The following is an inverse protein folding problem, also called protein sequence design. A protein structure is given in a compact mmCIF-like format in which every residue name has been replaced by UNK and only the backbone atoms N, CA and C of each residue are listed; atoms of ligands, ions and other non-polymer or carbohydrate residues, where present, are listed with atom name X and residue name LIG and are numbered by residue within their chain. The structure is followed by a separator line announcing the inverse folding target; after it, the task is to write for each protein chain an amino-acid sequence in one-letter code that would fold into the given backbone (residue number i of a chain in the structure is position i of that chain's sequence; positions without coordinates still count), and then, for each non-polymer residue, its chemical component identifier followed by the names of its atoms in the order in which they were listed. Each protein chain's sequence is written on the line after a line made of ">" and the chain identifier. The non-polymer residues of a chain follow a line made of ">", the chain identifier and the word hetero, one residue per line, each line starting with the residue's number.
data_IF_956599955007
#
_entry.id   IF_956599955007
#
_cell.length_a   1.000
_cell.length_b   1.000
_cell.length_c   1.000
_cell.angle_alpha   90.00
_cell.angle_beta   90.00
_cell.angle_gamma   90.00
#
_symmetry.space_group_name_H-M   'P 1'
#
loop_
_entity.id
_entity.type
_entity.pdbx_description
1 polymer ?
#
# COMPACT_ATOMS: atom_id res chain seq x y z
N UNK A 1 9.88 3.49 18.93
CA UNK A 1 9.03 4.59 18.05
C UNK A 1 9.74 4.52 16.64
N UNK A 2 8.84 4.67 15.72
CA UNK A 2 9.21 4.61 13.84
C UNK A 2 9.86 5.82 13.92
N UNK A 3 10.87 6.26 12.97
CA UNK A 3 11.38 7.44 12.76
C UNK A 3 10.90 7.65 11.26
N UNK A 4 9.84 8.15 11.36
CA UNK A 4 8.77 8.40 10.19
C UNK A 4 9.29 9.28 9.31
N UNK A 5 10.38 10.13 9.13
CA UNK A 5 11.66 10.59 7.91
C UNK A 5 11.73 10.18 7.82
N UNK A 6 13.07 8.60 8.04
CA UNK A 6 13.76 7.45 7.82
C UNK A 6 13.16 6.57 6.91
N UNK A 7 11.79 6.62 6.85
CA UNK A 7 11.23 5.31 6.05
C UNK A 7 11.05 5.86 4.65
N UNK A 8 11.02 7.64 4.91
CA UNK A 8 10.46 8.24 3.11
C UNK A 8 11.64 7.59 2.69
N UNK A 9 10.92 6.77 1.18
CA UNK A 9 12.01 6.92 0.05
C UNK A 9 11.70 7.46 -1.00
N UNK A 10 12.69 7.54 -1.65
CA UNK A 10 12.55 7.95 -3.26
C UNK A 10 11.51 7.65 -4.10
N UNK A 11 10.78 8.01 -4.94
CA UNK A 11 10.25 7.68 -5.86
C UNK A 11 10.91 6.76 -6.76
N UNK A 12 11.96 7.23 -7.00
CA UNK A 12 13.16 6.28 -8.69
C UNK A 12 13.33 5.28 -7.72
N UNK A 13 13.74 4.70 -5.92
CA UNK A 13 14.13 3.57 -5.59
C UNK A 13 12.84 3.06 -5.63
N UNK A 14 11.82 3.15 -5.26
CA UNK A 14 10.45 2.35 -5.27
C UNK A 14 10.05 1.82 -6.52
N UNK A 15 10.39 2.61 -7.22
CA UNK A 15 9.79 2.40 -8.91
C UNK A 15 10.72 1.55 -9.06
N UNK A 16 11.92 1.57 -9.43
CA UNK A 16 13.43 0.47 -9.41
C UNK A 16 12.71 -0.86 -8.62
N UNK A 17 12.72 -0.38 -7.72
CA UNK A 17 12.20 -2.17 -6.97
C UNK A 17 10.95 -2.93 -6.91
N UNK A 18 10.09 -1.86 -7.48
CA UNK A 18 8.28 -2.32 -7.75
C UNK A 18 8.73 -3.16 -9.26
N UNK A 19 9.70 -2.11 -10.39
CA UNK A 19 9.38 -2.96 -11.64
C UNK A 19 10.45 -3.97 -11.68
N UNK A 20 10.87 -4.16 -10.76
CA UNK A 20 12.14 -5.79 -10.52
C UNK A 20 11.33 -6.98 -10.28
N UNK A 21 10.19 -6.34 -9.18
CA UNK A 21 9.62 -7.37 -9.01
C UNK A 21 8.35 -7.71 -9.73
N UNK A 22 8.03 -6.89 -10.28
CA UNK A 22 6.70 -7.70 -10.78
C UNK A 22 6.30 -6.75 -12.69
N UNK A 23 7.43 -6.79 -12.79
CA UNK A 23 7.73 -6.74 -14.15
C UNK A 23 7.33 -5.70 -15.08
N UNK A 24 6.73 -4.66 -14.38
CA UNK A 24 5.86 -3.48 -14.56
C UNK A 24 6.34 -2.12 -14.06
N UNK A 25 6.67 -1.19 -14.72
CA UNK A 25 6.27 0.43 -13.82
C UNK A 25 5.54 0.67 -12.94
N UNK A 26 5.10 0.87 -11.80
CA UNK A 26 4.74 1.93 -11.27
C UNK A 26 4.35 2.89 -11.78
N UNK A 27 3.29 3.86 -11.94
CA UNK A 27 3.22 5.00 -12.70
C UNK A 27 1.47 5.56 -11.80
N UNK A 28 0.73 5.01 -11.45
CA UNK A 28 -0.30 5.48 -10.81
C UNK A 28 -1.31 3.86 -9.84
N UNK A 29 -1.94 3.96 -8.98
CA UNK A 29 -2.64 2.65 -8.56
C UNK A 29 -3.71 2.12 -9.70
N UNK A 30 -4.45 3.43 -10.10
CA UNK A 30 -4.97 2.97 -11.43
C UNK A 30 -4.33 2.25 -12.81
N UNK A 31 -3.46 2.82 -12.70
CA UNK A 31 -2.47 1.80 -14.06
C UNK A 31 -2.50 0.78 -13.80
N UNK A 32 -1.78 0.51 -12.06
CA UNK A 32 -1.36 -0.64 -11.67
C UNK A 32 -2.13 -2.23 -11.87
N UNK A 33 -3.27 -1.32 -11.16
CA UNK A 33 -4.66 -2.53 -11.67
C UNK A 33 -5.01 -2.62 -12.79
N UNK A 34 -4.95 -1.95 -13.92
CA UNK A 34 -4.73 -2.00 -15.25
C UNK A 34 -4.63 -2.87 -15.85
N UNK A 35 -2.39 -2.85 -15.56
CA UNK A 35 -1.56 -3.65 -15.84
C UNK A 35 -1.82 -5.19 -15.21
N UNK A 36 -1.84 -4.90 -13.88
CA UNK A 36 -2.23 -6.64 -13.26
C UNK A 36 -3.91 -7.15 -14.03
N UNK A 37 -4.88 -6.81 -14.06
CA UNK A 37 -5.44 -7.17 -15.29
C UNK A 37 -5.61 -7.91 -16.33
N UNK A 38 -5.13 -6.91 -17.26
CA UNK A 38 -4.01 -7.37 -18.59
C UNK A 38 -3.59 -8.34 -18.44
N UNK A 39 -2.55 -8.55 -17.39
CA UNK A 39 -1.78 -9.86 -17.37
C UNK A 39 -2.67 -10.87 -17.27
N UNK A 40 -3.94 -10.85 -16.86
CA UNK A 40 -4.84 -12.02 -16.52
C UNK A 40 -4.90 -12.25 -14.64
N UNK A 41 -4.34 -11.51 -13.86
CA UNK A 41 -4.34 -11.43 -12.43
C UNK A 41 -5.92 -11.20 -12.82
N UNK A 42 -6.55 -12.04 -11.51
CA UNK A 42 -7.84 -11.98 -11.19
C UNK A 42 -7.88 -11.03 -10.27
N UNK A 43 -8.51 -9.85 -10.05
CA UNK A 43 -8.74 -8.91 -9.10
C UNK A 43 -10.15 -9.16 -8.35
N UNK A 44 -10.08 -9.75 -7.17
CA UNK A 44 -11.29 -10.06 -6.36
C UNK A 44 -11.18 -8.59 -5.30
N UNK A 45 -12.37 -7.90 -5.38
CA UNK A 45 -12.96 -6.72 -4.61
C UNK A 45 -13.91 -6.85 -3.93
N UNK A 46 -13.61 -6.54 -2.30
CA UNK A 46 -14.41 -6.75 -0.81
C UNK A 46 -14.16 -4.97 -0.81
N UNK A 47 -15.59 -4.73 -0.58
CA UNK A 47 -16.68 -3.94 -0.20
C UNK A 47 -16.22 -3.68 1.29
N UNK A 48 -15.90 -2.41 1.61
CA UNK A 48 -16.35 -2.19 3.19
C UNK A 48 -17.20 -1.43 2.93
N UNK A 49 -18.22 -1.13 3.74
CA UNK A 49 -18.94 -0.02 4.12
C UNK A 49 -18.91 0.89 5.35
N UNK A 50 -18.94 1.84 5.07
CA UNK A 50 -18.86 2.85 6.28
C UNK A 50 -18.07 3.20 7.00
N UNK A 51 -16.46 3.00 5.31
CA UNK A 51 -15.22 3.07 5.79
C UNK A 51 -14.92 4.28 6.25
N UNK A 52 -15.46 5.39 6.17
CA UNK A 52 -15.31 6.73 6.34
C UNK A 52 -15.25 6.92 7.62
N UNK A 53 -15.80 6.10 8.40
CA UNK A 53 -16.46 6.07 9.80
C UNK A 53 -15.48 5.10 10.63
N UNK A 54 -15.08 4.52 10.11
CA UNK A 54 -13.82 3.66 10.79
C UNK A 54 -12.54 4.34 11.42
N UNK A 55 -11.51 3.87 12.10
CA UNK A 55 -10.41 4.21 12.62
C UNK A 55 -9.59 3.35 11.16
N UNK A 56 -8.41 4.00 10.91
CA UNK A 56 -7.12 3.06 10.24
C UNK A 56 -6.94 1.87 10.56
N UNK A 57 -6.95 2.08 11.93
CA UNK A 57 -6.35 0.05 12.45
C UNK A 57 -7.62 -0.56 12.46
N UNK A 58 -8.63 -0.01 12.30
CA UNK A 58 -9.74 -1.30 12.19
C UNK A 58 -10.07 -1.61 9.88
N UNK A 59 -10.17 -0.19 9.48
CA UNK A 59 -9.62 -0.82 8.24
C UNK A 59 -8.82 -1.92 7.89
N UNK A 60 -7.31 -1.47 8.77
CA UNK A 60 -6.12 -2.36 7.95
C UNK A 60 -6.73 -4.11 8.85
N UNK A 61 -7.41 -3.89 9.80
CA UNK A 61 -7.89 -5.63 10.23
C UNK A 61 -9.03 -6.35 9.62
N UNK A 62 -9.44 -5.53 8.29
CA UNK A 62 -10.46 -5.98 7.41
C UNK A 62 -9.14 -6.71 6.46
N UNK A 63 -8.48 -5.85 5.91
CA UNK A 63 -6.97 -6.62 5.13
C UNK A 63 -7.78 -7.96 4.75
N UNK A 64 -7.59 -8.51 3.86
CA UNK A 64 -7.39 -10.25 3.38
C UNK A 64 -6.06 -10.44 3.67
N UNK A 65 -5.73 -11.24 4.58
CA UNK A 65 -4.65 -11.97 4.55
C UNK A 65 -3.58 -11.26 5.00
N UNK A 66 -3.29 -10.55 5.40
CA UNK A 66 -2.77 -8.77 6.47
C UNK A 66 -1.78 -9.95 7.13
N UNK A 67 -1.90 -11.40 7.85
CA UNK A 67 -0.81 -11.95 8.02
C UNK A 67 0.21 -12.26 7.20
N UNK A 68 -0.08 -12.79 5.90
CA UNK A 68 0.60 -13.01 4.77
C UNK A 68 2.33 -12.04 4.87
N UNK A 69 1.72 -10.83 4.99
CA UNK A 69 3.09 -10.00 4.82
C UNK A 69 3.77 -9.37 5.73
N UNK A 70 5.15 -9.65 4.98
CA UNK A 70 6.69 -10.24 6.35
C UNK A 70 7.19 -9.09 5.85
N UNK A 71 8.41 -8.91 6.67
CA UNK A 71 9.97 -8.07 6.41
C UNK A 71 9.57 -6.80 5.76
N UNK A 72 10.57 -6.21 4.52
CA UNK A 72 10.75 -4.37 4.01
C UNK A 72 9.42 -5.01 3.24
N UNK A 73 8.50 -3.69 3.38
CA UNK A 73 7.46 -3.33 2.65
C UNK A 73 7.49 -2.27 1.70
N UNK A 74 6.83 -1.52 0.64
CA UNK A 74 6.48 -0.60 0.53
C UNK A 74 5.45 -0.30 0.67
N UNK A 75 4.99 1.32 1.26
CA UNK A 75 3.59 1.63 1.20
C UNK A 75 3.32 3.28 0.62
N UNK A 76 2.18 3.07 -0.36
CA UNK A 76 2.01 4.45 -1.18
C UNK A 76 0.55 4.63 -0.34
N UNK A 77 0.70 6.21 -0.45
CA UNK A 77 -0.81 6.83 0.41
C UNK A 77 -0.94 8.22 -0.19
N UNK A 78 -2.13 8.83 0.24
CA UNK A 78 -1.96 10.31 -0.38
C UNK A 78 -0.61 11.01 -0.09
N UNK A 79 0.26 11.25 0.94
CA UNK A 79 1.04 12.10 1.31
C UNK A 79 1.97 11.58 0.69
N UNK A 80 2.36 10.70 0.19
CA UNK A 80 3.73 10.33 -0.64
C UNK A 80 3.45 11.18 -1.40
N UNK A 81 2.61 11.48 -2.06
CA UNK A 81 2.29 12.47 -3.28
C UNK A 81 3.09 14.12 -2.90
N UNK A 82 2.98 14.23 -1.50
CA UNK A 82 2.60 15.46 -1.07
C UNK A 82 3.89 16.25 -1.62
N UNK A 83 4.73 17.87 -1.91
CA UNK A 83 6.22 17.74 -1.74
C UNK A 83 6.67 17.60 -0.59
N UNK A 84 7.92 16.96 -1.28
CA UNK A 84 9.20 16.40 -0.80
C UNK A 84 8.87 15.15 0.17
N UNK A 85 7.96 14.52 0.21
CA UNK A 85 7.60 13.34 -0.15
C UNK A 85 7.70 12.19 -0.63
N UNK A 86 7.53 10.81 -0.44
CA UNK A 86 7.55 9.56 -1.66
C UNK A 86 6.95 8.53 -1.01
N UNK A 87 7.00 7.26 -1.30
CA UNK A 87 6.69 5.85 -0.82
C UNK A 87 7.81 5.98 0.35
N UNK A 88 6.67 4.79 1.75
CA UNK A 88 7.28 4.85 2.77
C UNK A 88 7.93 3.22 2.69
N UNK A 89 9.52 2.93 2.95
CA UNK A 89 9.32 1.18 3.45
C UNK A 89 9.78 0.93 4.92
N UNK A 90 8.79 0.41 5.27
CA UNK A 90 8.18 0.07 6.46
C UNK A 90 8.70 -1.43 6.71
N UNK A 91 8.94 -1.81 8.13
CA UNK A 91 8.70 -3.43 8.37
C UNK A 91 7.78 -3.53 8.36
N UNK A 92 7.55 -4.78 8.16
CA UNK A 92 5.48 -5.18 8.32
C UNK A 92 5.14 -5.48 9.69
N UNK A 93 6.32 -5.80 10.40
CA UNK A 93 5.96 -5.82 12.19
C UNK A 93 5.67 -4.45 12.97
N UNK A 94 6.10 -3.40 11.92
CA UNK A 94 6.22 -1.91 12.37
C UNK A 94 4.62 -1.41 11.55
N UNK A 95 3.98 -2.14 10.58
CA UNK A 95 3.13 -1.42 9.94
C UNK A 95 2.20 -0.87 10.84
N UNK A 96 1.47 -1.89 11.80
CA UNK A 96 0.38 -1.00 12.62
C UNK A 96 0.55 -0.09 13.65
N UNK A 97 1.95 0.22 14.22
CA UNK A 97 2.42 1.70 14.14
C UNK A 97 2.16 2.52 13.26
N UNK A 98 2.86 1.99 12.21
CA UNK A 98 2.77 3.44 11.32
C UNK A 98 1.49 3.87 10.99
N UNK A 99 1.07 3.06 10.68
CA UNK A 99 -1.08 3.00 10.40
C UNK A 99 -1.36 4.29 11.07
N UNK A 100 -1.06 3.81 12.68
CA UNK A 100 -2.01 4.11 13.97
C UNK A 100 -1.26 5.53 14.33
N UNK A 101 -0.42 5.97 13.90
CA UNK A 101 0.90 7.30 14.05
C UNK A 101 0.78 8.04 13.03
N UNK A 102 0.11 7.76 11.74
CA UNK A 102 0.34 8.60 10.37
C UNK A 102 -0.56 9.48 10.28
N UNK A 103 -1.62 10.04 10.75
CA UNK A 103 -2.73 11.15 11.29
C UNK A 103 -1.42 12.26 11.83
N UNK A 104 -0.81 11.54 13.73
CA UNK A 104 0.03 12.53 13.93
C UNK A 104 1.32 12.84 12.93
N UNK A 105 2.06 12.11 12.41
CA UNK A 105 2.88 12.30 11.31
C UNK A 105 2.99 13.56 10.05
N UNK A 106 2.07 13.20 9.48
CA UNK A 106 1.62 13.52 8.03
C UNK A 106 0.30 14.15 7.96
N UNK A 107 0.04 14.77 9.53
CA UNK A 107 -1.67 15.32 9.47
C UNK A 107 -2.37 15.41 8.50
N UNK A 108 -2.70 13.58 8.44
CA UNK A 108 -3.39 12.94 7.81
C UNK A 108 -3.92 11.44 7.90
N UNK A 109 -4.72 10.93 7.56
CA UNK A 109 -5.11 9.51 7.81
C UNK A 109 -4.98 9.03 6.73
N UNK A 110 -4.46 7.65 7.45
CA UNK A 110 -3.44 6.45 6.52
C UNK A 110 -4.09 6.14 5.40
N UNK A 111 -5.53 5.96 5.33
CA UNK A 111 -6.62 5.36 4.86
C UNK A 111 -7.43 7.02 4.26
N UNK A 112 -6.78 7.79 3.82
CA UNK A 112 -7.57 9.02 3.15
C UNK A 112 -7.42 9.20 1.71
N UNK A 113 -7.92 7.91 0.84
CA UNK A 113 -7.97 7.77 -0.35
C UNK A 113 -7.00 6.59 -1.15
N UNK A 114 -6.30 6.73 -2.40
CA UNK A 114 -5.90 5.38 -2.42
C UNK A 114 -4.79 4.70 -1.65
N UNK A 115 -4.94 3.78 -1.85
CA UNK A 115 -3.29 3.29 -0.51
C UNK A 115 -3.34 2.11 -1.45
N UNK A 116 -1.49 1.86 -1.51
CA UNK A 116 -0.76 0.83 -2.00
C UNK A 116 0.14 0.16 -0.70
N UNK A 117 0.25 -1.24 -0.55
CA UNK A 117 0.84 -1.84 0.56
C UNK A 117 1.63 -3.00 -0.29
N UNK A 118 2.55 -3.08 -0.09
CA UNK A 118 3.41 -4.45 -1.43
C UNK A 118 4.71 -4.94 -0.86
N UNK A 119 4.63 -6.47 -0.90
CA UNK A 119 5.86 -6.88 -0.36
C UNK A 119 6.58 -7.55 -1.63
N UNK A 120 7.86 -6.72 -2.10
CA UNK A 120 8.71 -7.11 -3.26
C UNK A 120 9.41 -8.71 -3.25
N UNK A 121 9.50 -8.83 -1.74
CA UNK A 121 9.63 -10.26 -0.96
C UNK A 121 8.74 -11.01 -1.64
N UNK A 122 7.68 -11.01 -0.99
CA UNK A 122 6.79 -12.17 -1.28
C UNK A 122 5.32 -11.83 -2.56
N UNK A 123 6.42 -10.69 -3.53
CA UNK A 123 5.37 -10.70 -4.78
C UNK A 123 3.45 -10.24 -4.96
N UNK A 124 3.59 -9.58 -3.46
CA UNK A 124 2.07 -9.42 -3.54
C UNK A 124 1.62 -7.85 -3.01
N UNK A 125 0.11 -7.84 -3.65
CA UNK A 125 0.12 -6.50 -3.06
C UNK A 125 -1.16 -6.14 -2.69
N UNK A 126 -1.80 -5.11 -1.86
CA UNK A 126 -2.85 -4.83 -1.08
C UNK A 126 -2.95 -3.67 -1.69
N UNK A 127 -4.58 -3.19 -1.85
CA UNK A 127 -4.58 -2.37 -2.27
C UNK A 127 -5.68 -2.30 -2.00
N UNK A 128 -6.37 -0.61 -1.16
CA UNK A 128 -7.76 0.17 -1.10
C UNK A 128 -7.86 1.36 -2.10
N UNK A 129 -9.11 1.56 -2.52
CA UNK A 129 -9.34 2.68 -3.17
C UNK A 129 -10.70 3.37 -2.27
N UNK A 130 -10.54 4.85 -2.76
CA UNK A 130 -11.13 5.76 -2.16
C UNK A 130 -12.73 5.63 -1.98
N UNK A 131 -13.16 4.93 -2.95
CA UNK A 131 -14.48 3.95 -2.94
C UNK A 131 -14.56 3.22 -1.80
N UNK A 132 -13.86 2.52 -0.99
CA UNK A 132 -13.90 2.06 0.19
C UNK A 132 -14.26 0.47 -0.30
N UNK A 133 -13.19 0.20 -1.23
CA UNK A 133 -13.00 -0.96 -2.08
C UNK A 133 -11.59 -1.21 -1.67
N UNK A 134 -11.41 -2.81 -1.21
CA UNK A 134 -9.91 -3.39 -1.07
C UNK A 134 -9.71 -4.85 -1.91
N UNK A 135 -8.82 -4.65 -2.25
CA UNK A 135 -8.36 -5.83 -3.12
C UNK A 135 -6.77 -6.57 -2.22
N UNK A 136 -6.71 -7.71 -2.59
CA UNK A 136 -5.58 -8.44 -1.88
C UNK A 136 -4.88 -9.55 -3.29
N UNK A 137 -4.02 -9.40 -3.97
CA UNK A 137 -3.45 -9.65 -4.89
C UNK A 137 -2.46 -10.82 -5.04
N UNK A 138 -1.93 -11.79 -4.47
CA UNK A 138 -0.65 -12.67 -4.42
C UNK A 138 -0.30 -13.52 -5.65
N UNK A 139 0.87 -14.01 -5.83
CA UNK A 139 1.37 -14.72 -7.19
C UNK A 139 0.94 -13.98 -8.03
N UNK A 140 1.44 -12.64 -8.08
CA UNK A 140 1.25 -11.70 -9.50
C UNK A 140 2.14 -12.25 -10.15
N UNK A 141 1.67 -13.16 -11.62
CA UNK A 141 2.56 -13.86 -12.57
C UNK A 141 3.25 -12.56 -13.22
N UNK A 142 4.54 -12.41 -13.28
CA UNK A 142 5.10 -11.60 -13.46
C UNK A 142 5.72 -12.28 -15.25
#
# INVERSE_FOLDING_TARGET
>A
MIDFKSVVISWKSFKSSFKFCFGFEYLTLEETLNQLSSRGNSISWKQLKNWEELEDIDIFKELPEHEKISGDIYVVTEASYKKELGPFKVHAADLECFITEHLNAYSECFFNGDVLITSTKDSCMWIFHHGGVMTFINEIQC
#
